data_IF_274991638950
#
_entry.id   IF_274991638950
#
_cell.length_a   1.000
_cell.length_b   1.000
_cell.length_c   1.000
_cell.angle_alpha   90.00
_cell.angle_beta   90.00
_cell.angle_gamma   90.00
#
_symmetry.space_group_name_H-M   'P 1'
#
loop_
_entity.id
_entity.type
_entity.pdbx_description
1 polymer ?
#
# COMPACT_ATOMS: atom_id res chain seq x y z
N UNK A 1 -30.44 -36.86 0.17
CA UNK A 1 -31.04 -35.80 -0.91
C UNK A 1 -30.22 -35.01 -1.49
N UNK A 2 -30.34 -33.78 -2.86
CA UNK A 2 -29.55 -32.66 -2.71
C UNK A 2 -29.71 -31.67 -1.68
N UNK A 3 -29.29 -30.89 -1.57
CA UNK A 3 -29.53 -30.16 -0.72
C UNK A 3 -29.67 -28.42 -1.61
N UNK A 4 -30.04 -27.76 -0.99
CA UNK A 4 -29.88 -26.46 -1.82
C UNK A 4 -28.39 -25.58 -1.93
N UNK A 5 -27.93 -25.08 -2.48
CA UNK A 5 -26.08 -24.19 -2.56
C UNK A 5 -26.85 -23.64 -1.60
N UNK A 6 -25.27 -22.92 -0.71
CA UNK A 6 -25.20 -22.52 -0.03
C UNK A 6 -25.41 -20.52 -0.08
N UNK A 7 -25.33 -20.34 -1.62
CA UNK A 7 -25.16 -18.63 -2.05
C UNK A 7 -26.85 -18.70 -2.14
N UNK A 8 -27.54 -19.97 -2.93
CA UNK A 8 -29.47 -19.73 -2.73
C UNK A 8 -30.08 -19.99 -1.64
N UNK A 9 -29.66 -20.15 -0.44
CA UNK A 9 -29.51 -20.19 0.70
C UNK A 9 -29.93 -18.47 1.44
N UNK A 10 -29.16 -18.56 1.11
CA UNK A 10 -28.23 -16.67 1.95
C UNK A 10 -29.13 -16.04 0.83
N UNK A 11 -29.80 -16.01 -0.68
CA UNK A 11 -30.61 -15.54 -1.36
C UNK A 11 -31.83 -15.20 -0.56
N UNK A 12 -32.54 -16.56 -0.57
CA UNK A 12 -33.67 -16.76 0.28
C UNK A 12 -33.92 -16.55 1.53
N UNK A 13 -32.98 -15.85 2.14
CA UNK A 13 -32.79 -15.47 3.34
C UNK A 13 -33.95 -14.15 3.49
N UNK A 14 -34.07 -13.44 2.30
CA UNK A 14 -34.57 -11.74 2.00
C UNK A 14 -35.80 -12.01 0.31
N UNK A 15 -35.22 -13.22 -0.32
CA UNK A 15 -36.50 -13.34 -1.11
C UNK A 15 -37.41 -14.38 -0.77
N UNK A 16 -38.66 -14.12 -1.62
CA UNK A 16 -39.85 -15.19 -1.53
C UNK A 16 -39.18 -16.60 -2.10
N UNK A 17 -39.34 -17.63 -1.39
CA UNK A 17 -38.93 -18.98 -2.29
C UNK A 17 -40.20 -19.08 -2.98
N UNK A 18 -39.56 -20.08 -4.69
CA UNK A 18 -40.13 -20.55 -5.45
C UNK A 18 -41.08 -21.87 -4.73
N UNK A 19 -42.22 -22.07 -5.73
CA UNK A 19 -42.78 -23.35 -4.69
C UNK A 19 -42.33 -24.64 -4.81
N UNK A 20 -41.61 -24.53 -5.70
CA UNK A 20 -40.16 -25.90 -5.61
C UNK A 20 -39.24 -25.97 -4.24
N UNK A 21 -39.29 -24.56 -4.01
CA UNK A 21 -37.79 -24.15 -2.37
C UNK A 21 -38.70 -24.50 -1.81
N UNK A 22 -39.89 -24.18 -1.65
CA UNK A 22 -40.60 -24.07 -0.36
C UNK A 22 -41.35 -25.54 0.00
N UNK A 23 -41.34 -26.45 -0.85
CA UNK A 23 -41.30 -27.79 -0.63
C UNK A 23 -40.05 -28.92 -0.36
N UNK A 24 -39.09 -28.20 -0.86
CA UNK A 24 -37.61 -28.78 -0.20
C UNK A 24 -37.50 -27.97 1.18
N UNK A 25 -37.61 -27.16 1.25
CA UNK A 25 -37.34 -26.51 2.83
C UNK A 25 -38.52 -27.18 3.75
N UNK A 26 -39.72 -27.29 3.29
CA UNK A 26 -40.82 -27.90 4.17
C UNK A 26 -40.40 -29.85 5.27
N UNK A 27 -39.35 -30.38 4.07
CA UNK A 27 -38.53 -31.30 4.19
C UNK A 27 -37.33 -31.61 4.57
N UNK A 28 -36.28 -30.51 3.90
CA UNK A 28 -35.18 -30.73 4.49
C UNK A 28 -34.64 -29.74 6.00
N UNK A 29 -34.62 -30.68 6.66
CA UNK A 29 -34.40 -29.89 8.42
C UNK A 29 -33.15 -29.16 8.37
N UNK A 30 -31.78 -29.60 7.14
CA UNK A 30 -30.52 -28.70 7.32
C UNK A 30 -31.16 -27.63 6.62
N UNK A 31 -31.54 -27.78 5.35
CA UNK A 31 -31.55 -26.84 4.90
C UNK A 31 -32.00 -25.14 5.37
N UNK A 32 -33.77 -25.99 6.25
CA UNK A 32 -34.01 -24.38 6.44
C UNK A 32 -33.67 -24.35 7.85
N UNK A 33 -32.84 -24.90 8.86
CA UNK A 33 -31.87 -24.18 9.79
C UNK A 33 -30.76 -23.43 9.26
N UNK A 34 -29.96 -24.00 7.89
CA UNK A 34 -29.41 -22.92 7.86
C UNK A 34 -29.83 -21.55 6.97
N UNK A 35 -30.88 -21.50 6.36
CA UNK A 35 -31.46 -20.03 6.46
C UNK A 35 -31.89 -19.37 6.69
N UNK A 36 -32.52 -20.25 8.31
CA UNK A 36 -32.84 -19.59 9.89
C UNK A 36 -31.37 -18.64 10.19
N UNK A 37 -30.57 -19.56 10.10
CA UNK A 37 -29.05 -19.18 10.73
C UNK A 37 -28.73 -17.78 9.86
N UNK A 38 -28.48 -18.02 8.05
CA UNK A 38 -28.45 -16.51 7.95
C UNK A 38 -29.33 -15.11 8.19
N UNK A 39 -30.66 -15.44 8.52
CA UNK A 39 -31.77 -14.67 8.47
C UNK A 39 -31.45 -14.29 10.05
N UNK A 40 -30.94 -14.99 11.03
CA UNK A 40 -30.55 -14.62 12.35
C UNK A 40 -29.47 -13.69 12.17
N UNK A 41 -28.55 -13.97 11.57
CA UNK A 41 -27.06 -13.28 11.62
C UNK A 41 -27.47 -11.74 10.66
N UNK A 42 -28.17 -11.68 9.80
CA UNK A 42 -28.55 -10.34 8.59
C UNK A 42 -29.36 -9.60 10.23
N UNK A 43 -30.42 -10.26 10.86
CA UNK A 43 -30.93 -9.48 11.97
C UNK A 43 -30.14 -8.60 12.85
N UNK A 44 -29.08 -9.77 13.46
CA UNK A 44 -27.98 -9.01 14.41
C UNK A 44 -27.09 -7.79 13.41
N UNK A 45 -26.77 -7.62 12.60
CA UNK A 45 -25.97 -7.04 11.49
C UNK A 45 -27.06 -5.65 11.58
N UNK A 46 -28.52 -5.83 11.40
CA UNK A 46 -29.00 -4.67 10.99
C UNK A 46 -29.52 -4.16 12.59
N UNK A 47 -29.70 -4.67 13.68
CA UNK A 47 -29.89 -4.39 14.72
C UNK A 47 -28.70 -3.65 15.11
N UNK A 48 -27.45 -4.55 14.83
CA UNK A 48 -26.09 -3.29 15.03
C UNK A 48 -26.13 -1.91 13.84
N UNK A 49 -25.95 -2.39 12.97
CA UNK A 49 -26.09 -1.26 11.81
C UNK A 49 -27.11 0.05 12.87
N UNK A 50 -28.35 -0.09 13.26
CA UNK A 50 -29.36 0.50 13.88
C UNK A 50 -28.44 1.36 14.96
N UNK A 51 -28.02 0.40 16.23
CA UNK A 51 -26.99 0.89 17.24
C UNK A 51 -25.62 1.83 16.85
N UNK A 52 -24.94 1.79 16.12
CA UNK A 52 -24.07 2.35 15.31
C UNK A 52 -25.10 3.70 14.79
N UNK A 53 -25.45 4.91 15.77
CA UNK A 53 -25.81 5.94 15.09
C UNK A 53 -26.43 6.27 13.28
N UNK A 54 -27.40 7.04 13.94
CA UNK A 54 -28.37 7.59 12.20
C UNK A 54 -27.15 7.92 11.50
N UNK A 55 -26.95 7.41 10.28
CA UNK A 55 -25.64 7.48 9.08
C UNK A 55 -25.35 8.97 9.64
N UNK A 56 -24.41 9.18 9.56
CA UNK A 56 -23.61 10.47 10.28
C UNK A 56 -23.51 11.28 8.89
N UNK A 57 -23.78 11.06 7.88
CA UNK A 57 -25.18 11.93 6.58
C UNK A 57 -25.94 11.17 6.03
N UNK A 58 -27.13 11.35 5.56
CA UNK A 58 -27.88 10.62 4.54
C UNK A 58 -27.18 11.23 3.00
N UNK A 59 -27.12 10.22 2.46
CA UNK A 59 -26.65 10.47 1.03
C UNK A 59 -27.80 11.92 0.11
N UNK A 60 -29.08 11.96 0.55
CA UNK A 60 -29.47 12.98 0.13
C UNK A 60 -28.68 14.45 0.52
N UNK A 61 -28.97 13.96 2.01
CA UNK A 61 -27.69 15.56 2.04
C UNK A 61 -26.81 15.75 1.75
N UNK A 62 -25.89 14.50 2.24
CA UNK A 62 -24.83 14.87 1.16
C UNK A 62 -24.79 15.20 -0.29
N UNK A 63 -25.54 14.81 -0.92
CA UNK A 63 -25.54 15.02 -2.47
C UNK A 63 -26.30 16.27 -2.27
N UNK A 64 -27.18 16.84 -1.72
CA UNK A 64 -27.11 17.87 -2.07
C UNK A 64 -26.24 19.08 -1.62
N UNK A 65 -25.47 19.11 -0.72
CA UNK A 65 -24.49 19.91 -0.07
C UNK A 65 -23.37 19.75 -1.26
N UNK A 66 -22.80 18.66 -1.90
CA UNK A 66 -21.52 18.15 -2.65
C UNK A 66 -22.66 18.64 -4.04
N UNK A 67 -23.87 19.26 -4.11
CA UNK A 67 -24.08 19.49 -5.70
C UNK A 67 -24.24 21.42 -5.52
N UNK A 68 -24.51 21.61 -4.30
CA UNK A 68 -24.18 23.47 -4.14
C UNK A 68 -22.91 23.96 -3.75
N UNK A 69 -21.50 22.59 -3.36
CA UNK A 69 -20.12 22.84 -3.01
C UNK A 69 -19.95 22.50 -4.64
N UNK A 70 -20.66 22.55 -6.05
CA UNK A 70 -20.15 22.08 -7.21
C UNK A 70 -19.67 20.94 -7.96
N UNK A 71 -18.95 20.06 -6.45
CA UNK A 71 -18.23 19.05 -6.46
C UNK A 71 -19.25 17.56 -7.68
N UNK A 72 -20.54 18.04 -7.81
CA UNK A 72 -21.26 16.97 -8.41
C UNK A 72 -21.69 17.89 -9.38
N UNK A 73 -21.19 17.73 -11.07
CA UNK A 73 -21.91 18.49 -12.02
C UNK A 73 -23.03 18.30 -12.39
N UNK A 74 -23.43 19.31 -12.53
CA UNK A 74 -25.06 19.32 -13.62
C UNK A 74 -24.47 19.99 -14.49
N UNK A 75 -23.88 18.32 -15.85
CA UNK A 75 -23.76 18.88 -17.05
C UNK A 75 -23.30 19.01 -17.43
N UNK A 76 -22.35 18.33 -19.09
CA UNK A 76 -20.51 18.81 -19.29
C UNK A 76 -20.23 20.31 -19.44
N UNK A 77 -19.38 20.90 -18.73
CA UNK A 77 -18.92 21.72 -19.74
C UNK A 77 -17.69 21.56 -20.29
N UNK A 78 -17.70 22.22 -21.54
CA UNK A 78 -16.61 21.93 -22.57
C UNK A 78 -15.19 22.39 -22.07
N UNK A 79 -14.25 21.56 -22.07
CA UNK A 79 -12.29 21.77 -22.16
C UNK A 79 -12.41 23.52 -21.84
N UNK A 80 -12.20 24.05 -20.77
CA UNK A 80 -11.70 25.39 -20.69
C UNK A 80 -10.51 25.58 -21.03
N UNK A 81 -10.31 25.53 -22.27
CA UNK A 81 -8.74 26.18 -22.95
C UNK A 81 -8.73 27.47 -22.54
N UNK A 82 -8.07 26.87 -21.49
CA UNK A 82 -7.13 28.57 -20.12
C UNK A 82 -6.02 29.21 -21.42
N UNK A 83 -6.68 30.21 -21.84
CA UNK A 83 -6.51 31.92 -22.79
C UNK A 83 -6.07 32.53 -21.46
N UNK A 84 -5.20 32.83 -20.98
CA UNK A 84 -4.89 34.00 -20.13
C UNK A 84 -5.45 35.69 -20.31
N UNK A 85 -5.56 36.33 -19.61
CA UNK A 85 -6.29 37.28 -19.89
C UNK A 85 -5.26 38.98 -19.49
N UNK A 86 -5.03 39.33 -20.76
CA UNK A 86 -4.27 40.80 -21.26
C UNK A 86 -4.61 41.47 -19.94
N UNK A 87 -3.67 41.42 -19.47
CA UNK A 87 -3.85 42.77 -18.05
C UNK A 87 -3.28 44.29 -18.54
N UNK A 88 -3.86 45.42 -18.39
CA UNK A 88 -3.58 46.38 -18.71
C UNK A 88 -3.25 47.56 -17.03
N UNK A 89 -2.57 47.23 -17.09
CA UNK A 89 -1.87 48.81 -16.09
C UNK A 89 -0.97 49.10 -16.22
N UNK A 90 -0.77 50.72 -15.97
CA UNK A 90 -0.15 51.84 -15.72
C UNK A 90 1.31 51.85 -15.44
N UNK A 91 1.88 52.61 -16.45
CA UNK A 91 3.48 53.11 -16.58
C UNK A 91 3.95 53.66 -15.63
N UNK A 92 5.10 53.34 -14.72
CA UNK A 92 5.79 53.91 -13.90
C UNK A 92 7.76 53.15 -14.19
N UNK A 93 8.51 53.78 -14.21
CA UNK A 93 9.65 53.17 -14.55
C UNK A 93 10.56 53.14 -13.69
N UNK A 94 11.68 52.09 -13.36
CA UNK A 94 13.05 51.65 -12.63
C UNK A 94 13.11 50.58 -12.41
N UNK A 95 14.67 50.28 -12.46
CA UNK A 95 15.54 50.15 -13.09
C UNK A 95 16.04 48.69 -14.00
N UNK A 96 17.14 49.02 -14.31
CA UNK A 96 17.56 47.77 -15.08
C UNK A 96 18.70 47.01 -14.17
N UNK A 97 18.13 45.90 -13.66
CA UNK A 97 19.09 44.79 -13.27
C UNK A 97 18.94 43.89 -13.61
N UNK A 98 20.42 42.96 -13.99
CA UNK A 98 20.98 42.30 -15.12
C UNK A 98 20.17 41.00 -14.44
N UNK A 99 19.33 40.42 -15.32
CA UNK A 99 19.29 38.91 -15.16
C UNK A 99 20.74 37.99 -15.66
N UNK A 100 20.83 37.23 -14.83
CA UNK A 100 22.24 36.31 -14.13
C UNK A 100 21.64 34.92 -13.94
N UNK A 101 21.31 34.29 -14.37
CA UNK A 101 21.56 32.62 -14.38
C UNK A 101 20.78 31.98 -13.10
N UNK A 102 19.41 31.75 -12.84
CA UNK A 102 18.69 30.63 -11.98
C UNK A 102 19.31 29.16 -12.47
N UNK A 103 19.92 28.86 -13.16
CA UNK A 103 20.40 27.86 -13.62
C UNK A 103 21.55 26.91 -12.85
N UNK A 104 21.84 27.65 -12.03
CA UNK A 104 23.09 27.12 -10.97
C UNK A 104 22.13 26.69 -9.43
N UNK A 105 21.59 26.80 -9.40
CA UNK A 105 20.53 25.93 -8.19
C UNK A 105 20.07 25.07 -7.89
N UNK A 106 20.38 23.84 -8.94
CA UNK A 106 20.09 22.73 -9.25
C UNK A 106 21.09 21.65 -8.79
N UNK A 107 22.53 22.37 -8.93
CA UNK A 107 23.65 21.53 -9.28
C UNK A 107 24.04 20.56 -6.99
N UNK A 108 23.22 21.26 -6.10
CA UNK A 108 23.79 21.44 -5.19
C UNK A 108 23.01 20.12 -3.87
N UNK A 109 22.50 19.28 -4.65
CA UNK A 109 22.04 17.82 -3.53
C UNK A 109 22.29 16.31 -4.53
N UNK A 110 23.30 16.74 -4.85
CA UNK A 110 23.84 15.17 -5.63
C UNK A 110 25.16 15.27 -5.38
N UNK A 111 26.18 15.59 -4.11
CA UNK A 111 26.95 15.82 -3.76
C UNK A 111 26.81 15.20 -2.22
N UNK A 112 25.94 15.42 -1.58
CA UNK A 112 26.04 14.32 -0.17
C UNK A 112 25.92 12.62 0.28
N UNK A 113 25.61 12.19 -1.21
CA UNK A 113 25.29 10.98 -1.03
C UNK A 113 26.60 10.16 -1.44
N UNK A 114 27.72 10.61 -1.97
CA UNK A 114 29.14 10.41 -1.84
C UNK A 114 30.19 10.29 -1.69
N UNK A 115 30.13 10.89 -0.60
CA UNK A 115 31.16 10.81 0.80
C UNK A 115 31.16 10.00 2.27
N UNK A 116 30.29 9.11 2.18
CA UNK A 116 30.32 7.92 3.14
C UNK A 116 30.75 6.42 3.28
N UNK A 117 31.85 5.96 2.65
CA UNK A 117 32.37 4.81 2.28
C UNK A 117 33.39 4.21 1.81
N UNK A 118 33.88 4.80 2.75
CA UNK A 118 35.55 4.44 2.38
C UNK A 118 36.01 3.46 3.91
N UNK A 119 35.87 2.56 4.58
CA UNK A 119 36.72 1.79 5.27
C UNK A 119 38.01 0.76 4.79
N UNK A 120 39.10 1.85 5.28
CA UNK A 120 40.56 1.03 4.70
C UNK A 120 40.90 -0.57 5.15
N UNK A 121 41.73 -0.94 4.47
CA UNK A 121 42.05 -2.55 4.56
C UNK A 121 43.32 -2.30 3.56
N UNK A 122 44.58 -1.69 3.75
CA UNK A 122 45.65 -2.27 3.90
C UNK A 122 46.32 -3.30 3.67
N UNK A 123 47.33 -2.83 2.38
CA UNK A 123 48.19 -4.31 2.55
C UNK A 123 49.09 -3.53 0.93
N UNK A 124 50.13 -2.66 0.92
CA UNK A 124 51.47 -2.34 0.88
C UNK A 124 51.90 -2.95 -0.19
N UNK A 125 53.01 -2.45 -1.34
CA UNK A 125 52.86 -1.89 -2.44
C UNK A 125 53.47 -2.29 -4.10
N UNK A 126 53.25 -1.48 -4.82
CA UNK A 126 53.94 -1.32 -6.66
C UNK A 126 54.90 -2.69 -6.64
N UNK A 127 54.93 -3.15 -7.89
CA UNK A 127 56.16 -2.95 -8.65
C UNK A 127 55.66 -2.90 -9.78
N UNK A 128 55.72 -1.91 -11.04
CA UNK A 128 56.25 -2.07 -12.40
C UNK A 128 55.41 -3.26 -13.84
N UNK A 129 54.43 -2.39 -14.88
CA UNK A 129 54.17 -2.52 -15.97
C UNK A 129 55.57 -3.43 -17.29
N UNK A 130 55.45 -3.65 -18.26
CA UNK A 130 54.44 -4.44 -18.46
C UNK A 130 55.09 -5.66 -19.76
N UNK A 131 55.20 -7.13 -20.24
CA UNK A 131 54.94 -8.02 -21.33
C UNK A 131 54.60 -9.17 -21.31
N UNK A 132 54.27 -9.94 -22.31
CA UNK A 132 53.51 -10.79 -22.60
C UNK A 132 54.01 -12.22 -22.65
N UNK A 133 53.66 -13.28 -22.37
CA UNK A 133 54.35 -14.65 -22.52
C UNK A 133 52.85 -15.44 -22.38
N UNK A 134 52.83 -15.83 -23.08
CA UNK A 134 51.56 -17.05 -23.96
C UNK A 134 52.79 -18.19 -22.94
N UNK A 135 51.29 -19.34 -22.34
CA UNK A 135 51.76 -20.61 -21.53
C UNK A 135 50.42 -20.81 -20.89
N UNK A 136 50.21 -22.20 -21.62
CA UNK A 136 48.97 -23.19 -21.72
C UNK A 136 49.03 -23.96 -20.42
N UNK A 137 48.15 -23.90 -19.71
CA UNK A 137 47.65 -24.86 -18.78
C UNK A 137 46.50 -24.86 -17.90
N UNK A 138 45.49 -26.38 -18.72
CA UNK A 138 44.63 -26.41 -17.25
C UNK A 138 43.70 -25.98 -16.74
N UNK A 139 42.27 -26.61 -16.30
CA UNK A 139 40.78 -26.26 -16.26
C UNK A 139 40.80 -26.00 -14.45
N UNK A 140 40.66 -24.03 -14.20
CA UNK A 140 40.50 -24.21 -12.94
C UNK A 140 38.12 -24.48 -12.57
N UNK A 141 38.15 -24.97 -11.41
CA UNK A 141 36.86 -25.03 -11.77
C UNK A 141 35.87 -23.92 -11.92
N UNK A 142 35.01 -23.80 -12.73
CA UNK A 142 33.93 -22.89 -12.52
C UNK A 142 33.34 -22.25 -11.20
N UNK A 143 33.89 -20.98 -10.57
CA UNK A 143 33.20 -20.26 -9.46
C UNK A 143 32.09 -19.83 -10.35
N UNK A 144 30.67 -20.04 -9.94
CA UNK A 144 29.51 -19.47 -10.45
C UNK A 144 29.92 -17.77 -10.25
N UNK A 145 30.46 -17.23 -10.61
CA UNK A 145 30.07 -16.08 -10.70
C UNK A 145 28.24 -15.69 -10.58
N UNK A 146 28.01 -15.61 -9.52
CA UNK A 146 26.29 -14.83 -9.24
C UNK A 146 26.48 -13.73 -10.08
N UNK A 147 25.93 -13.86 -11.33
CA UNK A 147 25.85 -12.18 -12.08
C UNK A 147 25.36 -11.27 -11.34
N UNK A 148 25.48 -9.81 -11.01
CA UNK A 148 24.50 -9.23 -10.15
C UNK A 148 23.47 -9.31 -10.62
N UNK A 149 22.49 -9.23 -10.00
CA UNK A 149 20.96 -8.83 -10.37
C UNK A 149 20.63 -7.87 -10.68
N UNK A 150 20.14 -7.61 -12.02
CA UNK A 150 20.78 -6.40 -12.27
C UNK A 150 19.43 -5.24 -11.49
N UNK A 151 19.76 -4.84 -10.68
CA UNK A 151 19.36 -3.54 -9.51
C UNK A 151 19.02 -1.84 -10.45
N UNK A 152 18.79 -2.26 -11.54
CA UNK A 152 19.02 -0.54 -12.41
C UNK A 152 17.88 -0.70 -13.47
N UNK A 153 17.33 -1.78 -14.04
CA UNK A 153 17.05 -2.20 -15.36
C UNK A 153 15.39 -2.14 -15.23
N UNK A 154 14.87 -1.90 -14.05
CA UNK A 154 13.20 -2.09 -14.00
C UNK A 154 12.29 -0.93 -14.12
N UNK A 155 13.61 0.25 -13.93
CA UNK A 155 12.61 1.82 -13.63
C UNK A 155 13.25 2.39 -14.39
N UNK A 156 13.99 2.53 -15.21
CA UNK A 156 14.70 3.36 -16.19
C UNK A 156 13.62 3.57 -17.26
N UNK A 157 12.25 3.55 -17.48
CA UNK A 157 11.60 4.29 -18.31
C UNK A 157 10.68 5.14 -18.16
N UNK A 158 10.80 6.52 -19.39
CA UNK A 158 9.96 7.43 -19.12
C UNK A 158 8.20 6.66 -19.24
N UNK A 159 7.18 6.99 -18.67
CA UNK A 159 6.24 6.78 -19.43
C UNK A 159 5.78 7.46 -20.40
N UNK A 160 5.04 7.09 -21.71
CA UNK A 160 4.71 7.80 -22.84
C UNK A 160 2.78 8.28 -22.52
N UNK A 161 2.54 7.61 -21.31
CA UNK A 161 0.61 8.29 -20.66
C UNK A 161 0.40 7.65 -19.50
N UNK A 162 -0.59 8.54 -18.81
CA UNK A 162 -0.58 8.13 -17.14
C UNK A 162 -1.50 6.33 -17.43
N UNK A 163 -1.69 6.12 -18.31
CA UNK A 163 -2.51 4.80 -18.25
C UNK A 163 -1.29 3.85 -18.17
N UNK A 164 -0.42 3.79 -19.33
CA UNK A 164 0.75 3.13 -18.97
C UNK A 164 1.77 3.23 -17.75
N UNK A 165 1.43 4.54 -16.87
CA UNK A 165 2.15 4.28 -15.53
C UNK A 165 1.32 3.97 -14.71
N UNK A 166 -0.24 3.57 -14.59
CA UNK A 166 -0.67 2.88 -13.83
C UNK A 166 -1.14 1.45 -13.73
N UNK A 167 -0.76 1.21 -15.06
CA UNK A 167 -0.55 -0.12 -15.26
C UNK A 167 0.90 -0.85 -14.99
N UNK A 168 1.81 -0.16 -14.87
CA UNK A 168 3.30 0.09 -14.75
C UNK A 168 3.29 -0.65 -12.79
N UNK A 169 2.35 0.34 -12.14
CA UNK A 169 2.77 0.69 -10.67
C UNK A 169 1.60 -0.93 -10.43
N UNK A 170 0.44 -0.82 -10.60
CA UNK A 170 -0.20 -2.07 -10.66
C UNK A 170 0.39 -3.35 -10.80
N UNK A 171 1.44 -3.56 -11.71
CA UNK A 171 2.09 -4.96 -12.43
C UNK A 171 3.40 -5.00 -11.22
N UNK A 172 3.59 -3.65 -10.76
CA UNK A 172 4.84 -3.66 -9.93
C UNK A 172 3.99 -4.17 -8.18
N UNK A 173 2.94 -3.73 -7.74
CA UNK A 173 2.48 -4.17 -6.40
C UNK A 173 2.09 -5.85 -6.49
N UNK A 174 1.71 -6.23 -7.70
CA UNK A 174 1.29 -7.44 -7.74
C UNK A 174 2.63 -8.45 -7.67
N UNK A 175 3.55 -7.73 -8.70
CA UNK A 175 5.24 -8.90 -8.12
C UNK A 175 5.82 -8.07 -6.51
N UNK A 176 5.38 -7.24 -6.20
CA UNK A 176 5.85 -7.05 -4.44
C UNK A 176 5.07 -8.19 -4.18
N UNK A 177 3.81 -7.75 -3.90
CA UNK A 177 3.21 -8.86 -2.99
C UNK A 177 3.26 -10.21 -3.50
N UNK A 178 3.54 -10.73 -4.50
CA UNK A 178 3.82 -12.58 -5.07
C UNK A 178 5.59 -13.07 -4.71
N UNK A 179 6.75 -11.77 -4.87
CA UNK A 179 7.43 -11.98 -4.17
C UNK A 179 7.99 -12.13 -2.51
N UNK A 180 7.04 -11.08 -1.82
CA UNK A 180 6.92 -10.89 -0.60
C UNK A 180 6.25 -12.61 0.04
N UNK A 181 5.66 -12.80 -0.52
CA UNK A 181 4.46 -14.00 -0.17
C UNK A 181 5.97 -15.42 -0.48
N UNK A 182 6.75 -15.44 -1.67
CA UNK A 182 7.69 -16.35 -1.92
C UNK A 182 8.55 -16.19 -0.72
N UNK A 183 8.62 -14.70 -0.34
CA UNK A 183 9.88 -14.75 0.75
C UNK A 183 9.65 -15.39 2.30
N UNK A 184 8.36 -14.96 2.46
CA UNK A 184 7.75 -15.40 3.64
C UNK A 184 7.85 -17.10 4.03
N UNK A 185 7.66 -17.97 2.62
CA UNK A 185 7.20 -18.99 2.54
C UNK A 185 8.70 -19.56 2.54
N UNK A 186 9.68 -19.15 1.89
CA UNK A 186 11.16 -19.74 1.49
C UNK A 186 12.22 -19.45 2.37
N UNK A 187 12.04 -18.10 3.05
CA UNK A 187 13.09 -17.38 3.74
C UNK A 187 12.69 -17.59 4.80
N UNK A 188 12.58 -18.16 6.21
CA UNK A 188 11.73 -18.14 7.45
C UNK A 188 12.97 -17.62 8.03
N UNK A 189 12.98 -16.53 8.24
CA UNK A 189 13.51 -15.11 9.04
C UNK A 189 13.79 -16.68 10.45
N UNK A 190 15.03 -16.90 10.28
CA UNK A 190 16.33 -17.15 11.34
C UNK A 190 14.99 -16.66 12.97
N UNK A 191 14.89 -18.21 13.38
CA UNK A 191 13.95 -18.16 14.77
C UNK A 191 12.82 -16.41 14.66
N UNK A 192 11.49 -16.60 13.78
CA UNK A 192 10.37 -16.15 13.86
C UNK A 192 9.68 -16.04 15.44
N UNK A 193 10.04 -17.02 16.16
CA UNK A 193 9.72 -17.22 17.37
C UNK A 193 10.54 -16.04 18.65
N UNK A 194 11.27 -15.37 17.82
CA UNK A 194 12.39 -14.11 18.52
C UNK A 194 11.52 -13.03 19.00
N UNK A 195 10.84 -12.78 20.11
CA UNK A 195 10.43 -11.91 20.61
C UNK A 195 10.85 -10.60 20.07
N UNK A 196 12.09 -10.19 20.04
CA UNK A 196 13.02 -9.31 19.09
C UNK A 196 12.04 -8.90 17.82
N UNK A 197 11.27 -9.52 17.17
CA UNK A 197 11.76 -9.80 15.99
C UNK A 197 9.77 -8.75 15.96
N UNK A 198 9.08 -9.03 16.63
CA UNK A 198 7.68 -8.77 16.87
C UNK A 198 7.49 -7.03 17.31
N UNK A 199 8.84 -6.82 18.94
CA UNK A 199 9.38 -5.38 18.77
C UNK A 199 10.10 -4.75 18.03
N UNK A 200 10.54 -5.25 17.11
CA UNK A 200 11.15 -3.73 15.89
C UNK A 200 10.28 -3.90 14.94
N UNK A 201 8.90 -4.39 14.97
CA UNK A 201 7.82 -4.68 14.08
C UNK A 201 6.76 -3.56 14.60
N UNK A 202 6.50 -3.72 15.83
CA UNK A 202 5.70 -2.72 16.75
C UNK A 202 6.40 -1.66 16.41
N UNK A 203 7.62 -1.23 17.00
CA UNK A 203 8.44 0.55 16.59
C UNK A 203 8.10 0.71 15.67
N UNK A 204 8.21 -0.07 14.33
CA UNK A 204 8.07 0.42 13.01
C UNK A 204 6.89 1.28 12.91
N UNK A 205 5.59 0.16 13.27
CA UNK A 205 4.24 0.06 13.29
C UNK A 205 4.04 1.37 13.91
N UNK A 206 4.19 1.76 14.89
CA UNK A 206 3.87 2.73 15.83
C UNK A 206 4.85 4.23 15.30
N UNK A 207 5.93 3.91 14.78
CA UNK A 207 6.72 5.55 13.59
C UNK A 207 5.80 5.36 12.82
N UNK A 208 5.14 4.67 12.27
CA UNK A 208 4.09 4.81 11.09
C UNK A 208 3.07 5.70 11.40
N UNK A 209 2.44 5.17 12.40
CA UNK A 209 1.29 5.74 12.43
C UNK A 209 1.85 7.50 13.62
N UNK A 210 2.83 7.25 14.15
CA UNK A 210 3.24 8.94 14.49
C UNK A 210 3.20 9.72 13.17
N UNK A 211 3.99 9.12 12.57
CA UNK A 211 4.20 9.97 11.43
C UNK A 211 3.13 10.61 10.11
N UNK A 212 1.67 9.38 10.11
CA UNK A 212 0.94 9.37 9.62
C UNK A 212 -0.19 10.40 10.53
N UNK A 213 -0.10 10.12 11.60
CA UNK A 213 -1.11 11.88 12.69
C UNK A 213 -0.06 12.93 12.20
N UNK A 214 1.10 13.07 12.51
CA UNK A 214 1.99 14.97 11.90
C UNK A 214 1.36 15.10 10.78
N UNK A 215 1.47 14.12 9.42
CA UNK A 215 0.48 14.27 8.03
C UNK A 215 -0.75 14.89 7.98
N UNK A 216 -1.24 14.33 9.00
CA UNK A 216 -2.77 14.66 9.15
C UNK A 216 -3.26 15.65 9.94
N UNK A 217 -2.38 16.33 10.76
CA UNK A 217 -2.27 17.45 11.31
C UNK A 217 -2.14 18.34 10.27
N UNK A 218 -1.22 18.79 9.22
CA UNK A 218 -1.29 19.38 8.40
C UNK A 218 -2.27 19.54 7.02
N UNK A 219 -3.05 18.02 6.81
CA UNK A 219 -3.94 17.63 6.05
C UNK A 219 -5.44 16.77 6.69
N UNK A 220 -5.98 17.32 7.43
CA UNK A 220 -6.86 16.59 8.33
C UNK A 220 -7.71 15.76 7.23
N UNK A 221 -8.39 16.32 6.59
CA UNK A 221 -9.43 15.69 5.58
C UNK A 221 -8.91 14.77 4.67
N UNK A 222 -7.65 14.27 4.19
CA UNK A 222 -6.69 13.45 3.24
C UNK A 222 -7.17 11.94 3.46
N UNK A 223 -7.71 11.47 2.75
CA UNK A 223 -8.87 9.69 2.97
C UNK A 223 -7.32 9.06 2.36
N UNK A 224 -6.59 9.57 2.06
CA UNK A 224 -4.64 8.57 1.89
C UNK A 224 -4.21 8.47 2.99
N UNK A 225 -3.82 9.31 3.53
CA UNK A 225 -3.09 9.68 4.89
C UNK A 225 -4.24 8.87 5.59
N UNK A 226 -5.27 8.86 5.98
CA UNK A 226 -6.25 8.58 7.14
C UNK A 226 -6.41 6.58 6.79
N UNK A 227 -6.27 6.21 5.71
CA UNK A 227 -6.13 4.76 5.36
C UNK A 227 -4.83 4.43 5.72
N UNK A 228 -3.34 5.03 5.55
CA UNK A 228 -2.21 5.13 5.62
C UNK A 228 -2.13 4.61 7.35
N UNK A 229 -2.73 5.65 8.17
CA UNK A 229 -2.83 5.70 9.56
C UNK A 229 -3.71 4.64 10.15
N UNK A 230 -4.56 3.95 9.61
CA UNK A 230 -5.48 2.77 9.96
C UNK A 230 -5.01 0.86 9.46
N UNK A 231 -4.19 1.65 8.39
CA UNK A 231 -3.60 0.21 8.06
C UNK A 231 -2.79 -0.20 8.96
N UNK A 232 -1.86 0.71 9.30
CA UNK A 232 -0.67 0.67 10.14
C UNK A 232 -0.78 0.40 11.64
N UNK A 233 -2.16 0.95 12.24
CA UNK A 233 -2.96 0.98 13.51
C UNK A 233 -3.28 -0.73 13.37
N UNK A 234 -4.03 -1.73 12.35
CA UNK A 234 -4.70 -2.77 12.21
C UNK A 234 -3.57 -3.79 12.44
N UNK A 235 -2.13 -3.37 11.77
CA UNK A 235 -1.17 -3.97 10.91
C UNK A 235 -0.60 -4.48 12.94
N UNK A 236 -0.51 -3.11 14.06
CA UNK A 236 -0.06 -3.25 14.81
C UNK A 236 -0.57 -4.11 15.64
N UNK A 237 -2.31 -3.91 15.67
CA UNK A 237 -3.09 -5.09 16.47
C UNK A 237 -3.19 -6.59 15.93
N UNK A 238 -2.74 -6.58 14.51
CA UNK A 238 -2.11 -8.80 14.28
C UNK A 238 -0.62 -8.74 15.03
N UNK A 239 -0.14 -7.78 15.34
CA UNK A 239 1.18 -8.78 15.49
C UNK A 239 1.59 -8.26 16.56
N UNK A 240 0.08 -7.68 17.74
CA UNK A 240 0.26 -8.20 19.11
C UNK A 240 -0.53 -9.38 19.38
N UNK A 241 -1.66 -9.80 18.65
CA UNK A 241 -2.29 -11.15 18.91
C UNK A 241 -1.36 -12.49 18.60
N UNK A 242 -0.37 -12.03 17.42
CA UNK A 242 0.92 -13.09 17.17
C UNK A 242 1.43 -13.48 17.66
N UNK A 243 2.19 -12.37 18.75
CA UNK A 243 2.81 -12.30 19.73
C UNK A 243 2.02 -13.04 21.02
N UNK A 244 0.96 -12.87 21.37
CA UNK A 244 0.25 -13.55 22.44
C UNK A 244 0.51 -15.37 21.89
N UNK A 245 0.04 -15.21 20.59
CA UNK A 245 -0.41 -17.03 20.23
C UNK A 245 1.23 -17.57 20.42
N UNK A 246 2.35 -16.72 20.15
CA UNK A 246 3.82 -17.34 19.92
C UNK A 246 4.15 -17.52 21.70
N UNK A 247 4.11 -16.69 22.35
CA UNK A 247 4.09 -16.82 23.84
C UNK A 247 3.77 -17.84 24.76
N UNK A 248 3.89 -18.99 25.17
CA UNK A 248 3.88 -20.28 26.13
C UNK A 248 3.29 -20.21 27.11
N UNK A 249 1.81 -20.57 27.53
CA UNK A 249 1.24 -20.13 28.25
C UNK A 249 2.04 -20.05 29.81
N UNK A 250 1.76 -19.13 30.69
CA UNK A 250 2.26 -18.35 31.64
C UNK A 250 4.04 -17.42 31.59
N UNK A 251 3.97 -17.22 30.53
CA UNK A 251 4.65 -15.78 30.44
C UNK A 251 4.10 -14.58 29.99
N UNK A 252 4.06 -13.52 31.29
CA UNK A 252 3.34 -12.30 31.12
C UNK A 252 4.26 -11.11 30.44
N UNK A 253 4.02 -10.94 29.38
CA UNK A 253 4.63 -9.64 28.71
C UNK A 253 4.69 -8.37 29.96
N UNK A 254 5.40 -8.03 30.88
CA UNK A 254 5.77 -7.04 31.74
C UNK A 254 5.68 -5.14 31.20
N UNK A 255 5.64 -5.11 30.12
CA UNK A 255 5.46 -3.89 29.87
C UNK A 255 5.50 -3.39 28.52
N UNK A 256 4.91 -2.74 27.68
CA UNK A 256 5.50 -2.25 26.45
C UNK A 256 5.63 -0.38 26.48
#
# INVERSE_FOLDING_TARGET
MLHLHADRLIELGDSEPTNTELAHLGTCAECERERQAYRALRGLAVAEGAQLSAPLTSWDALSTALKEEGLIARKPSPVLILTPPAIRAASRPAPRRRQASDWALRAAAALFFLAGGVVLGRGVPADDEPRAAVAQAAPAPAVRTDAPVGLASNFSGSFTSNAEALAALYRAQREYERAATFLMTNNPVGDETQPDVYRARLAALDNVMQASMTALEDAPADPVLNRYYIAAAGARESTLRQLQTSLPPGSRIDSF
#
